data_IF_263401533702
#
_entry.id   IF_263401533702
#
_cell.length_a   1.000
_cell.length_b   1.000
_cell.length_c   1.000
_cell.angle_alpha   90.00
_cell.angle_beta   90.00
_cell.angle_gamma   90.00
#
_symmetry.space_group_name_H-M   'P 1'
#
loop_
_entity.id
_entity.type
_entity.pdbx_description
1 polymer ?
#
# COMPACT_ATOMS: atom_id res chain seq x y z
N UNK A 1 -54.29 -19.02 -26.31
CA UNK A 1 -54.03 -18.23 -24.95
C UNK A 1 -52.68 -19.14 -24.35
N UNK A 2 -53.05 -20.72 -24.01
CA UNK A 2 -52.21 -21.79 -23.26
C UNK A 2 -51.06 -21.48 -23.51
N UNK A 3 -50.48 -21.05 -25.09
CA UNK A 3 -48.97 -21.30 -25.28
C UNK A 3 -48.51 -20.00 -25.18
N UNK A 4 -49.02 -19.36 -24.46
CA UNK A 4 -48.25 -17.89 -23.96
C UNK A 4 -47.62 -18.29 -22.73
N UNK A 5 -48.85 -18.85 -22.31
CA UNK A 5 -48.49 -18.87 -20.47
C UNK A 5 -47.06 -19.91 -20.16
N UNK A 6 -47.31 -21.21 -21.10
CA UNK A 6 -46.03 -21.70 -20.98
C UNK A 6 -44.78 -21.14 -21.49
N UNK A 7 -44.43 -19.92 -22.55
CA UNK A 7 -43.12 -19.75 -22.78
C UNK A 7 -43.02 -18.40 -21.62
N UNK A 8 -44.00 -18.00 -20.90
CA UNK A 8 -43.46 -16.98 -19.38
C UNK A 8 -43.14 -17.82 -19.01
N UNK A 9 -43.81 -19.17 -18.10
CA UNK A 9 -43.07 -20.28 -17.42
C UNK A 9 -42.02 -20.41 -17.63
N UNK A 10 -41.18 -21.08 -18.90
CA UNK A 10 -40.51 -21.35 -19.22
C UNK A 10 -38.94 -19.59 -18.93
N UNK A 11 -39.76 -18.56 -19.09
CA UNK A 11 -38.77 -17.18 -19.49
C UNK A 11 -38.38 -17.03 -17.89
N UNK A 12 -39.27 -17.70 -17.20
CA UNK A 12 -39.32 -17.64 -15.47
C UNK A 12 -38.33 -18.25 -14.72
N UNK A 13 -37.66 -19.80 -15.62
CA UNK A 13 -37.02 -20.72 -15.26
C UNK A 13 -35.55 -20.00 -15.56
N UNK A 14 -35.16 -18.95 -16.39
CA UNK A 14 -33.93 -18.47 -16.68
C UNK A 14 -33.64 -17.54 -16.02
N UNK A 15 -33.94 -17.37 -14.76
CA UNK A 15 -33.69 -16.79 -13.48
C UNK A 15 -32.47 -17.00 -13.26
N UNK A 16 -31.62 -16.15 -13.11
CA UNK A 16 -30.27 -16.22 -13.05
C UNK A 16 -30.06 -16.59 -10.85
N UNK A 17 -29.73 -17.92 -10.75
CA UNK A 17 -29.89 -18.13 -9.57
C UNK A 17 -27.80 -17.49 -9.17
N UNK A 18 -28.32 -16.64 -8.08
CA UNK A 18 -26.81 -16.37 -8.03
C UNK A 18 -26.44 -17.15 -6.78
N UNK A 19 -25.68 -18.33 -7.49
CA UNK A 19 -24.74 -19.52 -6.67
C UNK A 19 -23.36 -18.29 -6.29
N UNK A 20 -23.59 -18.23 -4.88
CA UNK A 20 -22.31 -17.77 -4.13
C UNK A 20 -20.85 -18.68 -4.37
N UNK A 21 -20.03 -18.09 -4.48
CA UNK A 21 -19.00 -18.89 -4.50
C UNK A 21 -18.64 -19.58 -3.36
N UNK A 22 -18.00 -20.97 -3.45
CA UNK A 22 -17.68 -21.44 -1.86
C UNK A 22 -16.34 -20.26 -1.10
N UNK A 23 -16.39 -20.21 -0.23
CA UNK A 23 -15.31 -19.04 0.54
C UNK A 23 -14.16 -20.24 0.44
N UNK A 24 -12.95 -19.86 0.30
CA UNK A 24 -11.76 -20.77 0.33
C UNK A 24 -11.09 -19.68 1.58
N UNK A 25 -11.38 -20.37 2.77
CA UNK A 25 -10.81 -19.61 4.03
C UNK A 25 -9.46 -19.75 4.12
N UNK A 26 -8.62 -21.21 3.49
CA UNK A 26 -7.22 -21.20 3.12
C UNK A 26 -6.35 -19.95 2.61
N UNK A 27 -7.21 -19.87 1.02
CA UNK A 27 -7.00 -18.57 0.57
C UNK A 27 -6.57 -17.54 0.84
N UNK A 28 -7.67 -17.18 1.81
CA UNK A 28 -8.01 -16.08 2.26
C UNK A 28 -6.95 -15.64 2.79
N UNK A 29 -7.03 -16.65 3.76
CA UNK A 29 -5.93 -15.99 5.21
C UNK A 29 -4.64 -16.10 4.51
N UNK A 30 -3.96 -17.21 3.61
CA UNK A 30 -2.92 -17.10 3.19
C UNK A 30 -2.93 -15.73 2.05
N UNK A 31 -3.66 -15.34 1.39
CA UNK A 31 -3.47 -13.73 1.15
C UNK A 31 -3.46 -12.34 2.04
N UNK A 32 -4.08 -12.24 2.91
CA UNK A 32 -4.07 -11.38 3.83
C UNK A 32 -2.92 -11.34 4.70
N UNK A 33 -2.40 -12.93 4.82
CA UNK A 33 -0.93 -12.71 5.75
C UNK A 33 0.37 -12.05 4.81
N UNK A 34 0.16 -12.44 3.73
CA UNK A 34 1.16 -11.66 2.48
C UNK A 34 0.67 -10.37 2.75
N UNK A 35 -0.41 -10.15 2.17
CA UNK A 35 -0.77 -8.38 2.50
C UNK A 35 0.03 -7.60 3.76
N UNK A 36 0.13 -8.37 4.54
CA UNK A 36 0.10 -8.10 6.27
C UNK A 36 1.85 -7.61 6.32
N UNK A 37 2.32 -9.27 5.26
CA UNK A 37 3.70 -8.92 5.45
C UNK A 37 4.47 -8.35 4.50
N UNK A 38 3.78 -7.96 3.67
CA UNK A 38 4.34 -6.77 2.63
C UNK A 38 4.16 -5.15 3.53
N UNK A 39 3.16 -5.14 3.83
CA UNK A 39 2.95 -4.01 5.24
C UNK A 39 3.81 -3.42 5.90
N UNK A 40 4.33 -4.34 6.78
CA UNK A 40 5.46 -4.35 7.67
C UNK A 40 6.47 -3.91 6.84
N UNK A 41 6.90 -4.39 6.11
CA UNK A 41 8.19 -3.88 5.32
C UNK A 41 8.37 -2.99 4.44
N UNK A 42 6.94 -2.19 3.97
CA UNK A 42 6.90 -1.15 3.40
C UNK A 42 6.91 -0.18 4.76
N UNK A 43 6.36 -0.64 5.94
CA UNK A 43 6.55 0.29 7.07
C UNK A 43 7.76 0.51 7.86
N UNK A 44 8.41 -0.27 7.54
CA UNK A 44 9.94 -0.65 7.79
C UNK A 44 10.50 0.81 6.88
N UNK A 45 10.42 0.16 5.97
CA UNK A 45 11.52 1.10 4.51
C UNK A 45 10.97 2.56 4.85
N UNK A 46 9.83 2.71 5.18
CA UNK A 46 9.30 4.11 5.21
C UNK A 46 9.93 4.47 6.40
N UNK A 47 10.00 3.95 7.52
CA UNK A 47 10.67 4.54 9.01
C UNK A 47 12.19 4.91 8.25
N UNK A 48 13.01 4.20 7.48
CA UNK A 48 14.27 4.18 7.09
C UNK A 48 14.56 5.43 6.47
N UNK A 49 13.65 5.42 5.10
CA UNK A 49 13.16 6.47 4.42
C UNK A 49 13.35 8.04 5.19
N UNK A 50 11.87 8.09 6.04
CA UNK A 50 12.22 9.01 7.01
C UNK A 50 13.32 9.44 7.59
N UNK A 51 13.87 8.71 8.24
CA UNK A 51 15.19 9.11 9.07
C UNK A 51 16.25 9.39 8.17
N UNK A 52 16.59 8.93 6.94
CA UNK A 52 17.15 9.25 6.14
C UNK A 52 17.09 11.30 5.42
N UNK A 53 15.70 10.83 5.52
CA UNK A 53 15.08 12.53 4.71
C UNK A 53 15.60 13.52 5.84
N UNK A 54 15.67 13.22 7.15
CA UNK A 54 16.06 14.19 8.37
C UNK A 54 17.35 14.31 8.38
N UNK A 55 17.98 13.46 8.50
CA UNK A 55 19.70 13.36 8.39
C UNK A 55 19.91 14.25 7.30
N UNK A 56 19.41 14.43 5.97
CA UNK A 56 19.61 14.97 4.55
C UNK A 56 19.35 16.87 5.15
N UNK A 57 18.46 16.84 5.21
CA UNK A 57 17.97 17.86 6.08
C UNK A 57 18.82 18.80 7.09
N UNK A 58 19.20 17.77 8.37
CA UNK A 58 20.00 18.72 9.12
C UNK A 58 21.48 18.84 8.98
N UNK A 59 22.06 17.87 7.42
CA UNK A 59 23.74 18.21 7.21
C UNK A 59 23.45 19.21 6.16
N UNK A 60 22.52 20.10 5.68
CA UNK A 60 22.48 20.69 4.86
C UNK A 60 22.10 22.03 4.95
N UNK A 61 22.32 23.32 4.27
CA UNK A 61 21.57 24.31 4.24
C UNK A 61 20.15 23.93 4.26
N UNK A 62 19.23 24.71 5.21
CA UNK A 62 17.52 24.82 5.19
C UNK A 62 17.16 24.26 3.68
N UNK A 63 17.04 24.81 3.14
CA UNK A 63 16.70 25.28 1.90
C UNK A 63 16.75 23.82 0.38
N UNK A 64 18.04 23.73 1.14
CA UNK A 64 19.01 22.44 0.38
C UNK A 64 18.55 21.12 0.50
N UNK A 65 18.73 20.65 1.80
CA UNK A 65 18.71 19.89 2.92
C UNK A 65 17.34 19.42 2.39
N UNK A 66 15.84 20.55 2.37
CA UNK A 66 14.74 19.99 2.63
C UNK A 66 14.14 19.91 0.99
N UNK A 67 14.78 20.41 -0.16
CA UNK A 67 14.68 19.96 -1.56
C UNK A 67 15.44 18.09 -1.65
N UNK A 68 16.42 18.03 -1.40
CA UNK A 68 17.03 16.73 -1.16
C UNK A 68 16.28 15.70 -0.57
N UNK A 69 15.86 15.52 0.86
CA UNK A 69 15.21 14.95 1.55
C UNK A 69 13.47 14.69 0.80
N UNK A 70 12.66 16.00 0.02
CA UNK A 70 11.94 15.66 -0.79
C UNK A 70 12.25 14.64 -1.55
N UNK A 71 12.82 14.99 -2.49
CA UNK A 71 13.69 13.97 -3.77
C UNK A 71 13.85 12.35 -3.04
N UNK A 72 14.08 12.53 -2.49
CA UNK A 72 14.82 10.98 -1.47
C UNK A 72 13.28 10.31 -1.41
N UNK A 73 12.48 11.23 -0.49
CA UNK A 73 10.69 10.58 -0.02
C UNK A 73 10.24 9.71 -1.92
N UNK A 74 10.28 10.88 -2.47
CA UNK A 74 9.60 10.42 -4.03
C UNK A 74 10.50 9.07 -4.38
N UNK A 75 11.65 9.55 -4.47
CA UNK A 75 12.20 8.48 -5.09
C UNK A 75 12.34 7.24 -4.51
N UNK A 76 11.62 6.96 -3.18
CA UNK A 76 11.35 6.10 -2.70
C UNK A 76 10.13 5.08 -2.80
N UNK A 77 9.15 5.79 -3.64
CA UNK A 77 8.14 5.46 -3.57
C UNK A 77 8.61 4.64 -5.14
N UNK A 78 9.26 5.22 -6.02
CA UNK A 78 9.46 4.31 -7.13
C UNK A 78 10.38 2.93 -6.70
N UNK A 79 11.13 3.32 -5.62
CA UNK A 79 11.90 2.45 -4.91
C UNK A 79 11.22 0.78 -4.57
N UNK A 80 10.33 0.98 -3.97
CA UNK A 80 9.13 0.10 -3.31
C UNK A 80 8.72 -1.09 -3.88
N UNK A 81 8.82 -1.04 -5.40
CA UNK A 81 8.48 -2.48 -6.21
C UNK A 81 9.57 -3.24 -5.91
N UNK A 82 10.75 -2.16 -6.72
CA UNK A 82 12.02 -3.13 -6.69
C UNK A 82 13.01 -3.52 -5.55
N UNK A 83 11.75 -2.87 -4.02
CA UNK A 83 13.01 -3.37 -3.22
C UNK A 83 11.80 -4.56 -2.24
N UNK A 84 10.48 -4.37 -2.74
CA UNK A 84 9.58 -5.38 -2.59
C UNK A 84 10.47 -7.22 -3.32
N UNK A 85 10.51 -6.72 -5.21
CA UNK A 85 11.33 -7.87 -5.42
C UNK A 85 12.76 -8.14 -4.66
N UNK A 86 13.36 -7.56 -3.83
CA UNK A 86 14.46 -7.84 -3.61
C UNK A 86 14.15 -8.57 -2.39
N UNK A 87 13.05 -8.93 -1.29
CA UNK A 87 12.96 -9.94 -0.71
C UNK A 87 11.79 -11.06 -1.03
N UNK A 88 11.43 -11.00 -1.87
CA UNK A 88 11.43 -11.92 -2.60
C UNK A 88 9.88 -11.86 -2.86
N UNK A 89 8.95 -10.71 -2.28
CA UNK A 89 7.78 -10.36 -2.54
C UNK A 89 7.31 -9.91 -3.99
N UNK A 90 6.65 -10.33 -4.68
CA UNK A 90 5.81 -9.75 -5.86
C UNK A 90 4.72 -9.40 -5.92
N UNK A 91 5.31 -7.73 -6.15
CA UNK A 91 4.35 -6.94 -5.85
C UNK A 91 2.66 -7.11 -6.87
N UNK A 92 2.90 -7.66 -7.72
CA UNK A 92 2.23 -8.01 -8.76
C UNK A 92 1.09 -9.13 -8.26
N UNK A 93 0.94 -9.54 -7.09
CA UNK A 93 -0.04 -10.67 -6.74
C UNK A 93 -0.72 -9.66 -5.86
N UNK A 94 -0.30 -8.87 -5.44
CA UNK A 94 -0.79 -7.33 -4.32
C UNK A 94 -1.99 -7.11 -5.07
N UNK A 95 -3.60 -7.02 -5.04
CA UNK A 95 -4.34 -6.07 -5.24
C UNK A 95 -4.30 -4.87 -5.55
N UNK A 96 -4.42 -3.65 -6.56
CA UNK A 96 -3.97 -2.70 -6.83
C UNK A 96 -4.77 -1.64 -5.72
N UNK A 97 -5.79 -1.87 -5.34
CA UNK A 97 -5.92 -0.64 -3.95
C UNK A 97 -4.97 -1.21 -2.81
N UNK A 98 -4.84 -2.59 -2.05
CA UNK A 98 -3.56 -2.59 -1.23
C UNK A 98 -2.46 -1.98 -1.89
N UNK A 99 -1.90 -1.87 -2.90
CA UNK A 99 -0.78 -1.43 -3.19
C UNK A 99 -0.44 0.38 -3.15
N UNK A 100 -2.18 0.69 -3.54
CA UNK A 100 -2.36 2.25 -3.18
C UNK A 100 -2.09 2.53 -2.12
N UNK A 101 -2.80 1.72 -0.92
CA UNK A 101 -2.39 1.90 0.22
C UNK A 101 -1.15 1.82 1.31
N UNK A 102 -0.07 0.95 0.44
CA UNK A 102 1.02 0.90 0.51
C UNK A 102 1.94 2.46 0.32
N UNK A 103 1.49 2.52 -0.96
CA UNK A 103 1.99 4.02 -1.65
C UNK A 103 1.78 5.23 0.08
N UNK A 104 0.75 5.44 0.13
CA UNK A 104 0.21 5.66 0.98
C UNK A 104 0.54 5.60 1.97
N UNK A 105 1.13 4.32 3.00
CA UNK A 105 1.65 4.36 3.90
C UNK A 105 2.92 4.84 4.20
N UNK A 106 3.95 4.48 3.13
CA UNK A 106 5.01 5.00 2.83
C UNK A 106 5.36 6.62 2.78
N UNK A 107 4.66 7.16 2.42
CA UNK A 107 4.26 8.79 2.07
C UNK A 107 4.13 9.57 3.59
N UNK A 108 2.77 8.80 4.14
CA UNK A 108 3.02 9.65 5.55
C UNK A 108 2.99 9.37 6.56
N UNK A 109 3.75 7.77 6.83
CA UNK A 109 4.92 7.55 7.64
C UNK A 109 6.03 7.97 7.65
N UNK A 110 6.66 8.09 6.13
CA UNK A 110 7.56 8.39 5.74
C UNK A 110 8.34 10.36 6.26
N UNK A 111 6.91 10.67 5.91
CA UNK A 111 6.84 12.06 6.23
C UNK A 111 6.77 12.36 7.66
N UNK A 112 5.78 11.67 8.54
CA UNK A 112 5.59 11.91 9.62
C UNK A 112 7.22 11.64 10.48
N UNK A 113 7.70 10.22 9.95
CA UNK A 113 8.67 10.04 10.60
C UNK A 113 10.37 11.39 10.37
N UNK A 114 10.20 12.06 9.17
CA UNK A 114 10.65 13.09 8.56
C UNK A 114 10.31 13.95 9.86
N UNK A 115 9.04 14.94 9.83
CA UNK A 115 9.21 15.61 10.34
C UNK A 115 9.19 15.63 12.08
N UNK A 116 8.92 14.31 12.50
CA UNK A 116 9.47 14.07 14.23
C UNK A 116 10.47 14.47 14.44
N UNK A 117 11.67 13.70 13.38
CA UNK A 117 13.02 13.46 14.08
C UNK A 117 13.76 15.75 13.71
N UNK A 118 13.02 16.46 12.75
CA UNK A 118 13.57 17.84 12.93
C UNK A 118 12.84 18.73 13.36
N UNK A 119 11.78 18.43 14.26
CA UNK A 119 11.33 19.35 15.54
C UNK A 119 11.62 17.86 16.83
N UNK A 120 11.42 19.65 18.12
CA UNK A 120 11.42 19.01 19.02
C UNK A 120 10.90 17.95 20.01
N UNK A 121 10.46 16.74 20.66
CA UNK A 121 12.23 17.11 21.23
C UNK A 121 13.31 16.33 20.73
N UNK A 122 13.00 15.87 19.11
CA UNK A 122 14.21 14.70 18.75
C UNK A 122 15.49 15.76 18.30
N UNK A 123 15.12 17.22 17.65
CA UNK A 123 15.71 18.12 17.15
C UNK A 123 15.56 19.50 18.19
N UNK A 124 16.98 19.75 18.82
CA UNK A 124 16.37 20.99 19.88
C UNK A 124 18.00 21.92 19.04
N UNK A 125 17.54 23.32 18.78
CA UNK A 125 18.37 24.48 18.25
C UNK A 125 19.32 24.80 19.15
N UNK A 126 20.55 24.18 19.36
CA UNK A 126 21.37 24.92 20.15
C UNK A 126 22.24 25.97 19.95
#
# INVERSE_FOLDING_TARGET
MAKKRRIIEKEAQEEYEFVPPEFDEEEFIRKDLYGTKVLLIVACFSIIIGILCSCLQLSFADKTGLWLGLLLLFLGIAAIKPMLRLFRFDPELLERKSMVGNYILYLLLGLGIWILMVNPPFHYPF
#
